data_IF_758620833432
#
_entry.id   IF_758620833432
#
_cell.length_a   1.000
_cell.length_b   1.000
_cell.length_c   1.000
_cell.angle_alpha   90.00
_cell.angle_beta   90.00
_cell.angle_gamma   90.00
#
_symmetry.space_group_name_H-M   'P 1'
#
loop_
_entity.id
_entity.type
_entity.pdbx_description
1 polymer ?
#
# COMPACT_ATOMS: atom_id res chain seq x y z
N UNK A 1 -12.68 -0.74 -4.83
CA UNK A 1 -11.67 -0.87 -4.41
C UNK A 1 -10.77 -2.15 -4.05
N UNK A 2 -9.48 -2.48 -4.25
CA UNK A 2 -8.88 -3.58 -3.69
C UNK A 2 -8.47 -4.11 -2.76
N UNK A 3 -8.85 -5.53 -2.63
CA UNK A 3 -7.67 -5.96 -1.01
C UNK A 3 -6.37 -5.68 -1.28
N UNK A 4 -5.81 -5.40 -0.15
CA UNK A 4 -4.70 -5.26 0.04
C UNK A 4 -3.77 -6.47 -0.65
N UNK A 5 -4.18 -7.72 -0.37
CA UNK A 5 -3.38 -8.81 -0.94
C UNK A 5 -3.82 -9.01 -2.21
N UNK A 6 -4.13 -7.95 -2.99
CA UNK A 6 -3.88 -8.19 -4.32
C UNK A 6 -2.81 -7.17 -4.81
N UNK A 7 -2.13 -6.83 -3.79
CA UNK A 7 -0.13 -6.08 -4.24
C UNK A 7 0.94 -7.37 -4.56
N UNK A 8 1.40 -7.19 -5.69
CA UNK A 8 2.18 -8.06 -6.08
C UNK A 8 3.56 -8.33 -5.38
N UNK A 9 3.90 -9.56 -4.78
CA UNK A 9 4.73 -9.55 -3.77
C UNK A 9 4.40 -9.35 -2.49
N UNK A 10 3.25 -9.08 -2.37
CA UNK A 10 3.06 -9.15 -0.60
C UNK A 10 3.01 -10.07 0.11
N UNK A 11 3.25 -10.78 1.29
CA UNK A 11 3.27 -12.40 1.88
C UNK A 11 2.01 -11.92 2.57
N UNK A 12 1.57 -13.47 3.24
CA UNK A 12 0.23 -13.48 3.68
C UNK A 12 0.88 -12.64 5.33
N UNK A 13 1.77 -13.00 5.61
CA UNK A 13 2.43 -12.08 7.10
C UNK A 13 2.20 -10.75 6.95
N UNK A 14 2.86 -10.49 5.97
CA UNK A 14 2.46 -8.85 5.70
C UNK A 14 1.14 -8.36 5.94
N UNK A 15 0.31 -9.47 4.99
CA UNK A 15 -1.52 -9.19 4.75
C UNK A 15 -2.02 -8.84 6.19
N UNK A 16 -1.45 -9.86 7.15
CA UNK A 16 -2.18 -9.86 8.19
C UNK A 16 -1.71 -8.69 8.97
N UNK A 17 -0.67 -8.46 8.91
CA UNK A 17 -0.07 -7.59 10.17
C UNK A 17 -0.35 -5.82 9.40
N UNK A 18 -1.06 -5.76 8.30
CA UNK A 18 -1.36 -4.33 7.86
C UNK A 18 -3.01 -4.48 7.84
N UNK A 19 -3.57 -5.74 7.77
CA UNK A 19 -4.89 -5.51 7.85
C UNK A 19 -5.31 -5.40 9.82
N UNK A 20 -4.21 -5.86 10.65
CA UNK A 20 -4.13 -5.89 12.20
C UNK A 20 -4.08 -4.23 12.40
N UNK A 21 -3.66 -3.51 11.71
CA UNK A 21 -3.67 -2.05 11.91
C UNK A 21 -4.94 -1.23 10.86
N UNK A 22 -5.76 -1.63 10.51
CA UNK A 22 -7.36 -1.25 9.64
C UNK A 22 -6.71 -1.05 8.19
N UNK A 23 -6.23 -1.53 7.83
CA UNK A 23 -5.44 -1.39 6.32
C UNK A 23 -5.97 -2.66 5.77
N UNK A 24 -6.98 -2.30 4.88
CA UNK A 24 -7.68 -3.78 3.91
C UNK A 24 -7.42 -3.45 3.19
N UNK A 25 -7.54 -2.20 2.35
CA UNK A 25 -7.35 -1.56 0.67
C UNK A 25 -5.55 -1.75 0.62
N UNK A 26 -5.55 -1.92 -1.14
CA UNK A 26 -4.52 -1.31 -1.61
C UNK A 26 -4.41 0.28 -1.06
N UNK A 27 -5.83 0.82 -1.88
CA UNK A 27 -5.48 2.26 -1.56
C UNK A 27 -4.83 2.86 -0.35
N UNK A 28 -5.96 2.08 0.71
CA UNK A 28 -5.76 2.50 2.02
C UNK A 28 -4.25 2.66 2.52
N UNK A 29 -3.69 1.67 1.87
CA UNK A 29 -2.05 1.05 2.41
C UNK A 29 -1.22 2.12 1.44
N UNK A 30 -1.65 2.67 0.08
CA UNK A 30 -1.25 3.03 -0.36
C UNK A 30 -0.81 4.86 0.17
N UNK A 31 -1.96 5.19 0.56
CA UNK A 31 -1.77 6.60 1.12
C UNK A 31 -1.11 6.18 2.57
N UNK A 32 -0.93 5.11 3.28
CA UNK A 32 -0.57 5.17 4.69
C UNK A 32 1.15 5.32 4.47
N UNK A 33 1.22 4.37 3.38
CA UNK A 33 3.04 3.90 2.83
C UNK A 33 3.64 5.11 2.30
N UNK A 34 2.84 6.00 1.80
CA UNK A 34 3.43 7.29 0.42
C UNK A 34 4.16 8.11 1.45
N UNK A 35 3.35 8.21 2.87
CA UNK A 35 3.90 9.38 3.65
C UNK A 35 5.40 8.77 4.36
N UNK A 36 6.64 9.46 4.51
CA UNK A 36 7.49 8.74 5.30
C UNK A 36 7.32 8.41 6.64
N UNK A 37 6.57 9.10 7.64
CA UNK A 37 6.03 9.46 8.72
C UNK A 37 5.41 8.73 8.99
N UNK A 38 4.22 8.21 8.25
CA UNK A 38 3.64 7.28 8.52
C UNK A 38 3.94 5.85 8.53
N UNK A 39 4.66 5.81 7.42
CA UNK A 39 5.32 4.28 6.74
C UNK A 39 6.22 3.90 8.41
N UNK A 40 6.89 5.12 8.54
CA UNK A 40 8.08 4.54 9.77
C UNK A 40 6.84 3.91 10.55
N UNK A 41 5.99 4.78 11.58
CA UNK A 41 4.98 4.51 12.31
C UNK A 41 4.60 3.07 12.08
N UNK A 42 4.39 2.91 10.70
CA UNK A 42 3.71 1.62 10.32
C UNK A 42 4.37 0.70 10.36
N UNK A 43 5.74 0.59 9.99
CA UNK A 43 6.71 -0.08 10.29
C UNK A 43 7.12 -0.54 11.84
N UNK A 44 7.05 0.19 12.56
CA UNK A 44 7.04 -0.19 13.86
C UNK A 44 6.05 -1.04 14.68
N UNK A 45 4.77 -0.80 14.12
CA UNK A 45 4.01 -1.31 14.53
C UNK A 45 3.48 -3.28 13.55
N UNK A 46 3.61 -2.98 12.54
CA UNK A 46 3.66 -3.97 11.83
C UNK A 46 4.90 -4.58 12.20
N UNK A 47 6.00 -4.52 12.13
CA UNK A 47 7.19 -5.68 12.60
C UNK A 47 8.02 -5.70 10.74
N UNK A 48 7.08 -4.82 9.71
CA UNK A 48 7.80 -5.08 8.03
C UNK A 48 8.90 -3.67 8.56
N UNK A 49 9.98 -3.72 7.46
CA UNK A 49 10.81 -2.85 7.45
C UNK A 49 10.60 -2.21 6.62
N UNK A 50 10.75 -0.52 7.38
CA UNK A 50 10.35 0.74 6.39
C UNK A 50 10.77 0.39 5.00
N UNK A 51 11.84 0.31 4.83
CA UNK A 51 12.52 0.00 3.24
C UNK A 51 11.39 -1.11 2.66
N UNK A 52 11.09 -2.25 3.29
CA UNK A 52 9.72 -3.00 2.74
C UNK A 52 8.57 -2.61 2.21
N UNK A 53 8.26 -1.21 3.51
CA UNK A 53 7.09 -0.88 3.05
C UNK A 53 6.84 -0.07 1.95
N UNK A 54 7.78 0.80 2.00
CA UNK A 54 8.23 1.69 0.40
C UNK A 54 8.72 0.85 -1.05
N UNK A 55 9.18 -0.47 -0.85
CA UNK A 55 9.01 -0.89 -1.92
C UNK A 55 7.18 -1.75 -1.77
N UNK A 56 6.51 -1.54 -1.58
CA UNK A 56 5.17 -2.67 -1.26
C UNK A 56 4.47 -0.87 -2.10
N UNK A 57 4.34 0.13 -1.20
CA UNK A 57 3.60 1.23 -1.60
C UNK A 57 4.24 1.54 -3.28
N UNK A 58 5.47 1.09 -3.52
CA UNK A 58 5.81 1.95 -5.23
C UNK A 58 5.13 0.87 -5.79
N UNK A 59 4.77 -0.37 -5.29
CA UNK A 59 3.92 -1.23 -6.18
C UNK A 59 2.54 -1.18 -6.34
N UNK A 60 2.09 -0.40 -5.12
CA UNK A 60 0.59 -0.18 -4.59
C UNK A 60 0.50 0.89 -5.89
N UNK A 61 1.16 1.88 -5.78
CA UNK A 61 1.22 3.42 -6.68
C UNK A 61 0.62 2.78 -8.24
N UNK A 62 1.91 1.63 -8.48
CA UNK A 62 1.51 1.42 -10.02
C UNK A 62 0.15 0.58 -10.14
N UNK A 63 -0.37 -0.19 -8.92
CA UNK A 63 -1.28 -1.19 -8.96
C UNK A 63 -2.67 -0.03 -9.06
N UNK A 64 -2.88 0.74 -8.58
CA UNK A 64 -3.88 1.76 -8.59
C UNK A 64 -3.86 2.37 -9.79
N UNK A 65 -2.43 2.95 -10.58
CA UNK A 65 -2.44 3.76 -11.68
C UNK A 65 -2.82 2.83 -12.63
N UNK A 66 -2.73 1.71 -12.85
CA UNK A 66 -2.96 0.90 -13.74
C UNK A 66 -4.75 0.45 -13.78
N UNK A 67 -5.14 0.50 -12.68
CA UNK A 67 -6.48 0.10 -12.12
C UNK A 67 -7.45 1.25 -12.40
N UNK A 68 -6.71 2.73 -12.36
CA UNK A 68 -7.39 3.54 -12.82
C UNK A 68 -7.01 4.54 -14.11
N UNK A 69 -7.07 3.37 -14.97
CA UNK A 69 -6.73 3.66 -16.44
C UNK A 69 -7.58 4.96 -16.93
N UNK A 70 -8.74 5.40 -16.57
CA UNK A 70 -10.12 6.21 -16.84
C UNK A 70 -9.10 7.89 -16.69
N UNK A 71 -8.54 7.80 -16.02
CA UNK A 71 -7.56 9.15 -16.06
C UNK A 71 -7.20 9.48 -17.41
N UNK A 72 -7.71 10.02 -18.16
CA UNK A 72 -8.12 11.12 -18.67
C UNK A 72 -8.60 12.20 -18.59
N UNK A 73 -8.20 12.33 -17.54
CA UNK A 73 -8.56 13.33 -17.30
C UNK A 73 -7.81 14.33 -17.33
N UNK A 74 -7.88 14.17 -16.97
CA UNK A 74 -7.63 14.82 -17.19
C UNK A 74 -7.63 15.89 -17.10
N UNK A 75 -6.97 16.19 -16.88
CA UNK A 75 -7.01 17.12 -17.44
C UNK A 75 -7.27 17.67 -17.13
N UNK A 76 -7.32 17.91 -16.86
CA UNK A 76 -7.36 18.75 -17.11
C UNK A 76 -7.09 19.62 -17.01
#
# INVERSE_FOLDING_TARGET
MADVSNLFGITDQEIEAVKGEGIETVEAFYEVAKHPDSRTELAGKTGIESFRLEELSSIAGNFILMMDCSWDDDDE
#
